data_IF_406639659470
#
_entry.id   IF_406639659470
#
_cell.length_a   1.000
_cell.length_b   1.000
_cell.length_c   1.000
_cell.angle_alpha   90.00
_cell.angle_beta   90.00
_cell.angle_gamma   90.00
#
_symmetry.space_group_name_H-M   'P 1'
#
loop_
_entity.id
_entity.type
_entity.pdbx_description
1 polymer ?
#
# COMPACT_ATOMS: atom_id res chain seq x y z
N UNK A 1 -18.72 26.04 -9.42
CA UNK A 1 -18.93 24.76 -9.36
C UNK A 1 -19.87 24.02 -9.14
N UNK A 2 -19.92 24.11 -7.76
CA UNK A 2 -21.22 23.72 -6.55
C UNK A 2 -22.60 24.19 -7.10
N UNK A 3 -22.76 25.57 -7.44
CA UNK A 3 -23.80 26.43 -7.14
C UNK A 3 -25.04 25.45 -8.12
N UNK A 4 -26.24 24.73 -7.11
CA UNK A 4 -27.36 24.16 -7.57
C UNK A 4 -27.29 23.00 -7.40
N UNK A 5 -26.16 22.41 -6.61
CA UNK A 5 -26.21 21.02 -5.99
C UNK A 5 -26.53 21.19 -4.76
N UNK A 6 -27.18 19.88 -4.34
CA UNK A 6 -27.17 20.25 -2.61
C UNK A 6 -26.10 19.43 -1.89
N UNK A 7 -25.12 19.82 -2.73
CA UNK A 7 -23.49 19.35 -1.63
C UNK A 7 -22.45 20.40 -1.55
N UNK A 8 -22.19 20.97 0.07
CA UNK A 8 -21.24 21.85 0.34
C UNK A 8 -19.93 21.93 -0.31
N UNK A 9 -19.45 20.77 -0.14
CA UNK A 9 -18.02 20.07 -0.87
C UNK A 9 -17.71 18.88 -1.71
N UNK A 10 -16.92 18.65 -2.16
CA UNK A 10 -16.32 17.68 -3.14
C UNK A 10 -14.96 17.80 -3.41
N UNK A 11 -14.41 16.20 -3.29
CA UNK A 11 -13.02 15.87 -3.53
C UNK A 11 -12.94 14.69 -3.62
N UNK A 12 -11.83 14.92 -4.72
CA UNK A 12 -11.50 13.90 -5.67
C UNK A 12 -10.38 13.39 -4.79
N UNK A 13 -9.28 12.74 -4.11
CA UNK A 13 -8.36 11.73 -3.91
C UNK A 13 -7.85 10.29 -4.26
N UNK A 14 -6.36 10.93 -4.96
CA UNK A 14 -5.69 9.49 -5.44
C UNK A 14 -4.57 8.74 -4.50
N UNK A 15 -4.38 7.46 -4.35
CA UNK A 15 -3.72 7.11 -3.18
C UNK A 15 -3.31 5.99 -4.02
N UNK A 16 -2.20 5.67 -3.18
CA UNK A 16 -1.39 4.43 -4.40
C UNK A 16 -0.60 4.46 -2.97
N UNK A 17 -0.22 2.55 -2.55
CA UNK A 17 0.59 2.38 -1.41
C UNK A 17 0.91 0.85 -2.11
N UNK A 18 2.46 1.00 -1.49
CA UNK A 18 3.31 -0.23 -2.24
C UNK A 18 3.99 -0.41 -3.40
N UNK A 19 3.76 0.85 -4.35
CA UNK A 19 4.16 1.16 -5.65
C UNK A 19 5.60 0.65 -6.08
N UNK A 20 6.29 0.35 -5.41
CA UNK A 20 7.85 0.16 -5.13
C UNK A 20 8.59 -0.76 -4.67
N UNK A 21 9.21 -1.55 -4.60
CA UNK A 21 10.22 -2.06 -3.30
C UNK A 21 11.66 -2.56 -3.87
N UNK A 22 12.82 -2.19 -3.32
CA UNK A 22 13.89 -2.60 -3.30
C UNK A 22 14.58 -3.31 -2.07
N UNK A 23 15.21 -4.65 -2.87
CA UNK A 23 15.89 -5.64 -1.36
C UNK A 23 17.29 -5.29 -2.44
N UNK A 24 18.23 -4.79 -1.80
CA UNK A 24 19.93 -4.64 -1.68
C UNK A 24 20.10 -5.70 -1.56
N UNK A 25 20.93 -6.81 -1.94
CA UNK A 25 21.71 -7.71 -2.02
C UNK A 25 20.85 -9.11 -1.77
N UNK A 26 19.45 -8.90 -2.82
CA UNK A 26 19.11 -10.07 -2.90
C UNK A 26 19.01 -10.22 -4.42
N UNK A 27 18.68 -11.23 -4.96
CA UNK A 27 18.52 -11.43 -6.22
C UNK A 27 17.24 -10.85 -7.10
N UNK A 28 17.19 -10.33 -7.77
CA UNK A 28 16.59 -9.08 -8.50
C UNK A 28 15.11 -10.04 -9.31
N UNK A 29 15.05 -11.28 -9.61
CA UNK A 29 14.04 -12.16 -9.64
C UNK A 29 13.30 -12.78 -8.57
N UNK A 30 13.68 -12.79 -7.40
CA UNK A 30 12.94 -13.02 -6.27
C UNK A 30 11.92 -11.95 -5.75
N UNK A 31 11.73 -10.94 -6.10
CA UNK A 31 10.83 -10.58 -6.30
C UNK A 31 10.44 -10.29 -4.86
N UNK A 32 11.34 -10.08 -3.81
CA UNK A 32 11.44 -10.09 -2.49
C UNK A 32 11.24 -8.86 -1.72
N UNK A 33 10.05 -8.52 -1.29
CA UNK A 33 9.57 -7.50 -0.75
C UNK A 33 10.31 -7.69 0.63
N UNK A 34 11.30 -6.19 1.63
CA UNK A 34 11.77 -6.22 2.76
C UNK A 34 10.96 -6.34 3.89
N UNK A 35 9.64 -5.36 3.31
CA UNK A 35 8.64 -5.75 4.83
C UNK A 35 7.97 -6.49 5.20
N UNK A 36 8.05 -7.66 4.12
CA UNK A 36 7.59 -9.02 4.99
C UNK A 36 8.39 -9.96 5.54
N UNK A 37 7.23 -10.41 7.09
CA UNK A 37 7.73 -11.20 8.16
C UNK A 37 7.00 -11.91 8.10
N UNK A 38 7.33 -13.44 8.23
CA UNK A 38 6.39 -14.53 8.62
C UNK A 38 6.17 -15.33 9.82
N UNK A 39 7.17 -14.28 11.07
CA UNK A 39 7.15 -14.31 12.38
C UNK A 39 6.36 -13.35 13.30
N UNK A 40 6.02 -12.59 12.26
CA UNK A 40 5.04 -11.30 13.16
C UNK A 40 6.05 -10.26 13.49
N UNK A 41 5.86 -9.03 13.92
CA UNK A 41 5.87 -8.19 14.37
C UNK A 41 6.49 -7.86 15.46
N UNK A 42 5.88 -8.78 15.99
CA UNK A 42 6.92 -9.05 18.14
C UNK A 42 7.81 -9.87 18.44
N UNK A 43 8.65 -10.48 16.72
CA UNK A 43 9.52 -11.64 17.06
C UNK A 43 10.89 -10.95 16.51
N UNK A 44 12.14 -11.40 17.16
CA UNK A 44 13.02 -11.07 17.23
C UNK A 44 13.97 -11.26 15.50
N UNK A 45 12.93 -12.71 14.65
CA UNK A 45 13.14 -12.88 13.48
C UNK A 45 13.06 -12.10 12.00
N UNK A 46 13.72 -10.83 12.43
CA UNK A 46 14.07 -9.96 11.20
C UNK A 46 14.70 -10.40 10.49
N UNK A 47 14.27 -10.26 8.70
CA UNK A 47 14.80 -10.58 7.50
C UNK A 47 14.45 -12.08 7.46
N UNK A 48 13.79 -12.83 8.15
CA UNK A 48 13.67 -14.21 7.93
C UNK A 48 12.10 -14.24 7.21
N UNK A 49 11.72 -14.86 5.97
CA UNK A 49 10.40 -15.11 5.28
C UNK A 49 10.68 -16.73 4.91
N UNK A 50 9.71 -17.50 5.54
CA UNK A 50 9.47 -18.72 5.50
C UNK A 50 7.99 -18.94 3.75
N UNK A 51 8.81 -17.97 3.56
CA UNK A 51 7.50 -18.32 1.90
C UNK A 51 6.16 -17.29 1.98
N UNK A 52 6.03 -16.03 2.86
CA UNK A 52 5.06 -15.97 2.74
C UNK A 52 4.31 -15.44 1.59
N UNK A 53 2.87 -15.05 1.45
CA UNK A 53 2.55 -14.17 0.45
C UNK A 53 3.16 -13.31 -0.25
N UNK A 54 2.68 -13.07 -1.54
CA UNK A 54 3.29 -11.93 -2.04
C UNK A 54 2.75 -10.67 -1.71
N UNK A 55 3.74 -9.60 -1.53
CA UNK A 55 2.76 -8.27 -1.59
C UNK A 55 1.68 -7.87 -2.22
N UNK A 56 0.79 -7.40 -1.90
CA UNK A 56 0.18 -6.16 -2.67
C UNK A 56 -0.04 -5.00 -3.07
N UNK A 57 0.55 -4.60 -4.76
CA UNK A 57 0.53 -3.16 -4.84
C UNK A 57 -0.58 -2.82 -4.69
N UNK A 58 -1.08 -1.71 -4.22
CA UNK A 58 -2.41 -0.92 -3.82
C UNK A 58 -2.48 0.17 -4.24
N UNK A 59 -3.80 0.46 -4.99
CA UNK A 59 -4.24 2.01 -5.56
C UNK A 59 -5.86 2.32 -5.76
N UNK A 60 -5.91 3.29 -5.55
CA UNK A 60 -7.29 3.56 -5.14
C UNK A 60 -7.77 4.99 -5.16
N UNK A 61 -9.15 5.30 -5.73
CA UNK A 61 -9.40 6.95 -5.75
C UNK A 61 -10.27 7.03 -4.41
N UNK A 62 -10.67 8.48 -3.82
CA UNK A 62 -11.79 8.21 -2.69
C UNK A 62 -12.59 9.60 -3.61
N UNK A 63 -14.00 9.12 -3.65
CA UNK A 63 -14.66 10.48 -3.95
C UNK A 63 -15.11 11.17 -2.59
N UNK A 64 -15.27 11.85 -2.14
CA UNK A 64 -15.84 12.72 -0.70
C UNK A 64 -16.76 13.77 -1.18
N UNK A 65 -18.07 13.83 -0.61
CA UNK A 65 -19.30 14.49 -0.85
C UNK A 65 -19.38 14.96 0.64
N UNK A 66 -19.98 16.68 0.58
CA UNK A 66 -20.43 16.72 1.55
C UNK A 66 -21.61 17.57 1.65
N UNK A 67 -22.62 17.44 2.61
CA UNK A 67 -24.15 17.79 2.00
C UNK A 67 -24.55 19.39 3.02
#
# INVERSE_FOLDING_TARGET
>A
FLNGTPFGSASLTLSAQNIWHMAWNFPGGANFDPEVMSFGAGNNSRGWDAMTGPTAKKWGATLSLTF
#
